data_IF_052357692568
#
_entry.id   IF_052357692568
#
_cell.length_a   1.000
_cell.length_b   1.000
_cell.length_c   1.000
_cell.angle_alpha   90.00
_cell.angle_beta   90.00
_cell.angle_gamma   90.00
#
_symmetry.space_group_name_H-M   'P 1'
#
loop_
_entity.id
_entity.type
_entity.pdbx_description
1 polymer ?
#
# COMPACT_ATOMS: atom_id res chain seq x y z
N UNK A 1 -33.05 13.79 -8.55
CA UNK A 1 -32.35 12.78 -8.95
C UNK A 1 -31.16 13.08 -9.20
N UNK A 2 -30.63 14.17 -10.90
CA UNK A 2 -29.58 14.34 -11.08
C UNK A 2 -28.45 15.12 -10.08
N UNK A 3 -28.91 16.18 -8.86
CA UNK A 3 -28.23 16.39 -7.96
C UNK A 3 -27.59 15.26 -7.07
N UNK A 4 -28.41 14.78 -6.65
CA UNK A 4 -28.09 13.22 -5.84
C UNK A 4 -26.40 12.52 -6.71
N UNK A 5 -26.75 12.46 -7.58
CA UNK A 5 -25.88 11.70 -8.48
C UNK A 5 -23.95 11.93 -8.31
N UNK A 6 -24.54 13.69 -8.61
CA UNK A 6 -23.60 14.42 -8.57
C UNK A 6 -22.59 14.31 -7.16
N UNK A 7 -23.35 14.27 -6.21
CA UNK A 7 -22.78 14.27 -4.90
C UNK A 7 -22.27 13.05 -4.58
N UNK A 8 -22.58 12.14 -5.29
CA UNK A 8 -22.24 9.80 -5.37
C UNK A 8 -21.33 10.28 -5.72
N UNK A 9 -20.93 10.77 -7.41
CA UNK A 9 -19.95 10.60 -7.99
C UNK A 9 -18.64 11.39 -7.24
N UNK A 10 -19.26 12.79 -6.83
CA UNK A 10 -18.14 13.43 -6.33
C UNK A 10 -17.10 12.48 -5.05
N UNK A 11 -18.09 11.89 -3.63
CA UNK A 11 -17.71 11.04 -2.93
C UNK A 11 -17.25 9.43 -3.23
N UNK A 12 -17.28 9.27 -4.66
CA UNK A 12 -16.20 8.03 -5.28
C UNK A 12 -14.90 8.62 -5.93
N UNK A 13 -15.38 9.72 -5.91
CA UNK A 13 -13.97 10.09 -6.28
C UNK A 13 -13.05 10.46 -5.06
N UNK A 14 -13.59 11.12 -4.24
CA UNK A 14 -13.13 11.26 -2.96
C UNK A 14 -12.37 9.37 -2.45
N UNK A 15 -13.18 8.94 -2.27
CA UNK A 15 -12.71 7.53 -2.18
C UNK A 15 -11.20 6.60 -2.75
N UNK A 16 -11.90 7.14 -3.73
CA UNK A 16 -10.81 6.58 -5.17
C UNK A 16 -9.10 7.50 -4.95
N UNK A 17 -9.54 8.76 -4.99
CA UNK A 17 -8.41 9.67 -3.92
C UNK A 17 -7.56 9.01 -2.96
N UNK A 18 -8.47 8.66 -2.18
CA UNK A 18 -7.99 8.34 -0.89
C UNK A 18 -7.62 6.94 -0.75
N UNK A 19 -7.88 5.98 -1.58
CA UNK A 19 -7.32 4.61 -1.93
C UNK A 19 -5.85 4.78 -2.67
N UNK A 20 -5.82 5.48 -3.71
CA UNK A 20 -4.69 5.89 -4.30
C UNK A 20 -3.46 6.51 -3.90
N UNK A 21 -3.80 7.51 -2.55
CA UNK A 21 -2.86 8.20 -2.09
C UNK A 21 -2.20 7.24 -0.83
N UNK A 22 -3.23 6.30 -0.38
CA UNK A 22 -2.83 5.33 0.76
C UNK A 22 -1.95 4.50 0.14
N UNK A 23 -1.98 4.23 -1.29
CA UNK A 23 -1.01 3.40 -1.97
C UNK A 23 -0.25 3.89 -2.07
N UNK A 24 0.32 5.06 -2.45
CA UNK A 24 1.03 5.83 -3.33
C UNK A 24 2.38 5.87 -2.00
N UNK A 25 1.48 6.59 -0.79
CA UNK A 25 2.47 6.52 0.22
C UNK A 25 3.05 5.65 0.76
N UNK A 26 2.18 4.25 0.88
CA UNK A 26 2.76 3.19 1.25
C UNK A 26 3.82 2.48 0.38
N UNK A 27 3.42 2.23 -1.20
CA UNK A 27 4.48 1.84 -2.15
C UNK A 27 5.88 2.49 -2.17
N UNK A 28 5.45 3.92 -1.67
CA UNK A 28 6.65 5.22 -1.87
C UNK A 28 7.99 4.42 -0.55
N UNK A 29 7.46 4.83 0.58
CA UNK A 29 7.67 4.43 1.75
C UNK A 29 8.38 3.18 1.68
N UNK A 30 8.25 1.99 1.33
CA UNK A 30 8.35 0.60 0.74
C UNK A 30 9.38 0.82 0.04
N UNK A 31 9.49 1.10 -1.01
CA UNK A 31 10.73 1.05 -2.35
C UNK A 31 11.90 1.97 -1.73
N UNK A 32 11.82 2.33 -0.37
CA UNK A 32 13.45 3.34 0.38
C UNK A 32 13.89 1.94 1.29
N UNK A 33 12.53 1.46 1.68
CA UNK A 33 12.88 0.81 2.89
C UNK A 33 13.15 -0.88 2.88
N UNK A 34 12.54 -1.66 1.82
CA UNK A 34 12.73 -3.16 1.00
C UNK A 34 13.60 -3.54 1.11
N UNK A 35 14.60 -3.19 0.48
CA UNK A 35 16.05 -3.56 0.51
C UNK A 35 16.70 -3.66 1.78
N UNK A 36 17.36 -2.44 2.59
CA UNK A 36 17.30 -2.75 4.04
C UNK A 36 17.13 -3.74 4.67
N UNK A 37 15.46 -3.90 4.47
CA UNK A 37 14.50 -5.15 4.94
C UNK A 37 14.99 -6.41 4.72
N UNK A 38 15.81 -6.61 4.14
CA UNK A 38 15.51 -8.05 3.30
C UNK A 38 17.66 -8.30 3.94
N UNK A 39 16.79 -10.00 4.71
CA UNK A 39 18.32 -10.63 5.37
C UNK A 39 19.23 -10.56 4.49
N UNK A 40 19.03 -10.95 3.28
CA UNK A 40 21.01 -11.38 2.22
C UNK A 40 21.57 -9.85 1.62
N UNK A 41 20.62 -8.97 2.10
CA UNK A 41 20.83 -7.52 1.89
C UNK A 41 22.01 -7.36 3.05
N UNK A 42 21.15 -7.09 4.29
CA UNK A 42 21.56 -7.09 5.83
C UNK A 42 22.50 -7.43 6.16
N UNK A 43 22.78 -8.92 5.96
CA UNK A 43 23.85 -9.91 6.39
C UNK A 43 25.37 -9.90 5.43
N UNK A 44 24.87 -9.23 4.13
CA UNK A 44 26.38 -8.90 3.00
C UNK A 44 26.36 -10.33 2.16
N UNK A 45 25.61 -11.21 2.32
CA UNK A 45 25.32 -11.99 1.47
C UNK A 45 25.08 -11.32 -0.07
N UNK A 46 24.02 -10.56 -0.58
CA UNK A 46 24.24 -9.72 -2.01
C UNK A 46 24.98 -8.60 -2.36
N UNK A 47 25.12 -7.61 -1.38
CA UNK A 47 26.08 -6.77 -1.45
C UNK A 47 27.05 -6.22 -0.76
N UNK A 48 27.61 -7.07 0.09
CA UNK A 48 28.91 -7.66 0.48
C UNK A 48 29.20 -6.15 2.12
N UNK A 49 27.98 -5.73 2.06
CA UNK A 49 27.52 -4.86 3.09
C UNK A 49 27.27 -5.14 4.51
N UNK A 50 27.53 -5.71 4.84
CA UNK A 50 26.93 -6.55 5.90
C UNK A 50 28.07 -5.87 7.51
N UNK A 51 27.69 -4.72 7.87
CA UNK A 51 28.20 -4.32 8.57
C UNK A 51 26.91 -4.18 10.03
N UNK A 52 27.60 -3.80 11.16
CA UNK A 52 26.30 -2.94 12.29
C UNK A 52 25.55 -2.54 12.15
N UNK A 53 25.39 -0.98 11.22
CA UNK A 53 24.57 -0.80 10.63
C UNK A 53 23.22 -0.98 9.89
N UNK A 54 23.68 -1.95 8.82
CA UNK A 54 23.01 -2.71 8.21
C UNK A 54 21.90 -3.83 9.35
N UNK A 55 22.77 -4.67 9.70
CA UNK A 55 22.11 -5.17 10.92
C UNK A 55 21.00 -4.63 12.08
N UNK A 56 21.39 -3.48 12.17
CA UNK A 56 20.34 -2.67 13.16
C UNK A 56 19.42 -2.15 12.24
N UNK A 57 19.68 -1.31 10.84
CA UNK A 57 18.52 -1.79 10.53
C UNK A 57 17.46 -2.35 10.04
N UNK A 58 17.91 -3.77 9.25
CA UNK A 58 16.97 -5.02 9.28
C UNK A 58 16.04 -4.90 10.55
N UNK A 59 16.64 -5.19 11.47
CA UNK A 59 15.97 -5.01 12.91
C UNK A 59 14.76 -4.11 13.36
N UNK A 60 15.27 -2.61 12.81
CA UNK A 60 14.15 -2.16 13.27
C UNK A 60 13.01 -1.59 12.50
N UNK A 61 13.79 -1.85 10.92
CA UNK A 61 12.35 -2.02 9.92
C UNK A 61 11.61 -3.50 10.03
N UNK A 62 12.22 -4.79 10.45
CA UNK A 62 10.97 -5.71 10.23
C UNK A 62 10.50 -5.37 11.81
N UNK A 63 10.94 -5.06 13.00
CA UNK A 63 10.16 -4.57 14.13
C UNK A 63 8.75 -3.79 13.62
N UNK A 64 9.11 -2.64 12.78
CA UNK A 64 8.27 -1.72 12.42
C UNK A 64 7.26 -2.13 11.33
N UNK A 65 7.92 -3.01 10.14
CA UNK A 65 6.40 -3.71 9.53
C UNK A 65 5.60 -4.56 10.78
N UNK A 66 6.27 -5.16 11.75
CA UNK A 66 5.63 -6.05 12.24
C UNK A 66 4.57 -5.46 13.08
N UNK A 67 5.23 -4.05 13.80
CA UNK A 67 3.79 -2.90 14.67
C UNK A 67 3.07 -2.45 13.73
N UNK A 68 3.10 -2.04 12.41
CA UNK A 68 2.48 -1.07 12.01
C UNK A 68 1.23 -1.92 11.48
N UNK A 69 1.37 -3.55 10.61
CA UNK A 69 0.25 -4.12 10.71
C UNK A 69 -0.42 -5.16 11.46
N UNK A 70 0.50 -5.47 12.61
CA UNK A 70 -0.25 -5.83 13.78
C UNK A 70 -1.42 -5.02 14.45
N UNK A 71 -1.69 -3.68 14.53
CA UNK A 71 -2.84 -2.67 14.50
C UNK A 71 -4.26 -2.87 13.26
N UNK A 72 -5.03 -3.09 13.81
CA UNK A 72 -5.92 -3.23 12.30
C UNK A 72 -6.43 -1.83 11.37
N UNK A 73 -6.19 -1.83 10.46
CA UNK A 73 -6.41 -0.42 10.02
C UNK A 73 -7.37 0.55 10.52
N UNK A 74 -8.51 -0.34 11.32
CA UNK A 74 -9.70 0.53 11.62
C UNK A 74 -9.14 1.33 13.43
N UNK A 75 -8.12 1.47 13.64
CA UNK A 75 -7.82 1.81 14.80
C UNK A 75 -6.70 2.68 14.78
N UNK A 76 -5.54 2.44 13.48
CA UNK A 76 -4.92 3.62 13.31
C UNK A 76 -5.93 4.54 12.56
N UNK A 77 -6.65 4.20 11.46
CA UNK A 77 -8.06 5.47 11.24
C UNK A 77 -8.86 6.48 12.50
N UNK A 78 -8.59 5.38 13.38
CA UNK A 78 -9.49 6.52 14.62
C UNK A 78 -7.80 7.24 15.29
N UNK A 79 -7.15 6.51 15.75
CA UNK A 79 -6.04 7.48 16.01
C UNK A 79 -5.53 8.59 15.17
N UNK A 80 -5.36 8.62 13.91
CA UNK A 80 -5.50 9.24 12.73
C UNK A 80 -6.02 10.49 12.90
N UNK A 81 -7.36 10.22 12.64
CA UNK A 81 -8.61 11.26 12.43
C UNK A 81 -8.66 12.29 13.97
N UNK A 82 -8.52 11.28 14.66
CA UNK A 82 -8.74 12.16 16.49
C UNK A 82 -7.38 12.90 16.10
N UNK A 83 -6.49 13.21 15.70
CA UNK A 83 -4.89 13.81 16.26
C UNK A 83 -5.03 15.14 14.76
N UNK A 84 -5.52 14.47 13.45
CA UNK A 84 -5.33 15.55 12.53
C UNK A 84 -6.71 16.17 11.91
N UNK A 85 -7.70 15.88 12.72
CA UNK A 85 -9.36 15.93 12.78
C UNK A 85 -9.95 14.89 11.05
N UNK A 86 -10.57 15.07 10.88
CA UNK A 86 -11.72 14.53 9.87
C UNK A 86 -11.38 14.81 8.53
N UNK A 87 -11.14 13.58 7.42
CA UNK A 87 -10.94 14.40 6.09
C UNK A 87 -10.66 13.15 5.37
N UNK A 88 -10.54 13.13 4.16
CA UNK A 88 -9.58 12.15 3.15
C UNK A 88 -7.80 11.74 3.42
N UNK A 89 -7.42 12.98 4.01
CA UNK A 89 -5.89 13.11 4.34
C UNK A 89 -5.51 11.76 5.41
N UNK A 90 -5.95 12.13 6.45
CA UNK A 90 -6.13 11.27 7.77
C UNK A 90 -6.43 10.09 6.85
N UNK A 91 -7.27 9.67 6.81
CA UNK A 91 -7.80 8.12 5.80
C UNK A 91 -6.62 7.63 5.50
N UNK A 92 -6.43 7.93 4.40
CA UNK A 92 -5.22 7.93 3.70
C UNK A 92 -3.90 7.75 4.19
N UNK A 93 -3.96 8.29 5.30
CA UNK A 93 -2.15 7.98 5.99
C UNK A 93 -2.54 6.82 6.62
N UNK A 94 -3.87 6.93 7.31
CA UNK A 94 -3.82 5.47 8.37
C UNK A 94 -3.93 3.78 7.66
N UNK A 95 -4.57 3.88 6.15
CA UNK A 95 -4.50 2.88 5.76
C UNK A 95 -3.02 3.02 4.85
N UNK A 96 -2.41 3.71 4.79
CA UNK A 96 -1.13 4.26 4.28
C UNK A 96 0.11 3.34 5.72
N UNK A 97 0.32 3.58 6.57
CA UNK A 97 0.77 2.93 7.24
C UNK A 97 0.69 1.22 8.01
N UNK A 98 -0.87 1.18 7.36
CA UNK A 98 -0.77 -0.28 7.74
C UNK A 98 -0.39 -1.18 6.59
N UNK A 99 -0.68 -0.82 5.58
CA UNK A 99 -0.35 -1.51 4.13
C UNK A 99 1.12 -1.38 4.07
N UNK A 100 2.04 -0.21 4.87
CA UNK A 100 3.52 -0.32 4.49
C UNK A 100 4.02 -1.58 5.28
N UNK A 101 3.28 -2.00 6.55
CA UNK A 101 3.76 -3.07 7.18
C UNK A 101 3.89 -4.22 6.31
N UNK A 102 2.34 -4.32 5.50
CA UNK A 102 2.47 -5.68 4.89
C UNK A 102 2.87 -5.57 3.65
N UNK A 103 3.29 -4.57 2.76
CA UNK A 103 3.76 -4.05 1.69
C UNK A 103 5.27 -4.79 1.88
N UNK A 104 6.19 -3.88 2.81
CA UNK A 104 7.44 -4.33 3.33
C UNK A 104 8.15 -5.75 3.90
N UNK A 105 7.10 -6.24 4.46
CA UNK A 105 7.40 -7.31 4.93
C UNK A 105 7.75 -8.06 3.68
N UNK A 106 6.06 -8.35 2.80
CA UNK A 106 6.53 -9.33 1.15
C UNK A 106 7.45 -8.80 0.23
N UNK A 107 7.87 -7.31 -0.20
CA UNK A 107 8.68 -6.70 -0.48
C UNK A 107 10.15 -7.28 -0.23
N UNK A 108 10.38 -7.46 1.45
CA UNK A 108 11.63 -7.75 1.35
C UNK A 108 11.84 -9.22 1.47
N UNK A 109 10.75 -10.08 1.39
CA UNK A 109 10.76 -11.85 1.09
C UNK A 109 10.88 -11.99 -0.31
N UNK A 110 10.04 -10.78 -1.16
CA UNK A 110 10.85 -10.74 -2.56
C UNK A 110 12.70 -11.13 -2.78
N UNK A 111 13.31 -9.94 -2.49
CA UNK A 111 14.19 -9.90 -2.41
C UNK A 111 15.31 -11.42 -1.51
N UNK A 112 14.90 -11.55 -0.52
CA UNK A 112 15.01 -12.85 0.45
C UNK A 112 15.14 -14.05 -0.44
N UNK A 113 14.06 -14.08 -1.29
CA UNK A 113 13.73 -15.68 -2.28
C UNK A 113 14.23 -15.52 -3.93
N UNK A 114 15.07 -14.27 -3.69
CA UNK A 114 15.19 -14.10 -5.48
C UNK A 114 16.20 -14.66 -6.33
N UNK A 115 16.72 -15.39 -7.29
CA UNK A 115 17.59 -15.60 -7.45
C UNK A 115 18.82 -14.82 -7.48
N UNK A 116 19.64 -15.46 -6.97
CA UNK A 116 20.70 -14.89 -6.70
C UNK A 116 22.06 -14.74 -7.52
N UNK A 117 22.26 -15.47 -8.55
CA UNK A 117 23.21 -15.99 -9.83
C UNK A 117 23.33 -14.78 -10.03
N UNK A 118 22.37 -13.76 -10.86
CA UNK A 118 22.73 -12.92 -11.47
C UNK A 118 23.51 -11.89 -10.62
N UNK A 119 23.19 -11.39 -9.52
CA UNK A 119 24.10 -10.47 -8.57
C UNK A 119 25.64 -11.07 -8.73
N UNK A 120 25.75 -12.49 -8.14
CA UNK A 120 27.21 -12.58 -8.09
C UNK A 120 28.01 -12.70 -9.52
N UNK A 121 27.20 -12.91 -10.36
CA UNK A 121 27.79 -13.03 -11.78
C UNK A 121 28.96 -11.57 -12.46
N UNK A 122 27.55 -10.70 -11.92
CA UNK A 122 27.96 -9.06 -11.71
C UNK A 122 29.25 -8.90 -10.61
N UNK A 123 29.06 -9.56 -9.13
CA UNK A 123 30.02 -9.40 -8.17
C UNK A 123 31.40 -9.80 -8.96
N UNK A 124 31.31 -11.06 -9.40
CA UNK A 124 32.35 -11.84 -9.85
C UNK A 124 32.95 -10.77 -11.28
N UNK A 125 32.11 -10.29 -12.08
CA UNK A 125 33.11 -9.24 -12.92
C UNK A 125 33.73 -7.80 -12.55
N UNK A 126 33.44 -7.97 -11.29
CA UNK A 126 33.89 -6.65 -10.33
C UNK A 126 32.84 -5.24 -10.30
N UNK A 127 31.33 -6.12 -10.31
CA UNK A 127 30.14 -4.94 -10.81
C UNK A 127 30.32 -4.26 -8.94
N UNK A 128 30.59 -3.02 -8.89
CA UNK A 128 30.24 -2.18 -7.80
C UNK A 128 28.79 -2.62 -7.25
N UNK A 129 28.46 -1.62 -5.88
CA UNK A 129 27.24 -2.15 -5.21
C UNK A 129 26.08 -1.65 -5.92
N UNK A 130 26.22 -0.34 -6.25
CA UNK A 130 25.28 0.47 -7.58
C UNK A 130 24.42 -0.40 -8.30
N UNK A 131 26.19 -0.78 -9.10
CA UNK A 131 25.62 -1.80 -10.23
C UNK A 131 24.78 -3.20 -10.09
N UNK A 132 25.13 -4.05 -9.59
CA UNK A 132 24.70 -5.03 -8.34
C UNK A 132 23.49 -5.00 -8.19
N UNK A 133 22.73 -3.89 -7.31
CA UNK A 133 21.44 -3.19 -7.48
C UNK A 133 20.51 -3.18 -8.93
N UNK A 134 21.26 -2.30 -9.15
CA UNK A 134 20.58 -1.59 -10.63
C UNK A 134 20.45 -2.24 -11.86
N UNK A 135 21.19 -3.81 -11.62
CA UNK A 135 21.07 -4.02 -12.83
C UNK A 135 20.85 -5.81 -12.52
N UNK A 136 21.60 -6.63 -11.46
CA UNK A 136 20.95 -7.80 -10.70
C UNK A 136 20.23 -7.87 -9.56
N UNK A 137 19.61 -7.12 -8.94
CA UNK A 137 18.78 -7.10 -8.30
C UNK A 137 17.02 -6.82 -8.83
N UNK A 138 16.86 -5.32 -8.96
CA UNK A 138 15.71 -4.32 -9.24
C UNK A 138 15.07 -5.00 -9.99
N UNK A 139 15.69 -5.53 -11.22
CA UNK A 139 15.26 -6.21 -12.61
C UNK A 139 14.13 -7.17 -12.19
N UNK A 140 14.73 -8.01 -11.56
CA UNK A 140 14.17 -9.02 -10.77
C UNK A 140 12.84 -8.98 -10.08
N UNK A 141 12.89 -7.66 -8.93
CA UNK A 141 11.91 -7.88 -7.62
C UNK A 141 11.00 -6.85 -8.07
N UNK A 142 11.21 -5.91 -9.12
CA UNK A 142 10.26 -4.69 -9.39
C UNK A 142 8.80 -5.07 -9.92
N UNK A 143 8.97 -6.35 -10.73
CA UNK A 143 7.56 -6.63 -11.50
C UNK A 143 6.87 -7.57 -10.60
N UNK A 144 7.30 -8.27 -9.29
CA UNK A 144 6.90 -8.63 -8.36
C UNK A 144 6.11 -7.55 -7.24
N UNK A 145 7.31 -6.75 -7.07
CA UNK A 145 6.79 -5.63 -5.77
C UNK A 145 5.76 -4.83 -6.54
N UNK A 146 5.29 -4.49 -8.00
CA UNK A 146 4.38 -3.75 -8.35
C UNK A 146 3.62 -4.34 -8.76
N UNK A 147 3.43 -5.64 -9.00
CA UNK A 147 2.12 -7.18 -8.96
C UNK A 147 1.42 -6.76 -7.85
N UNK A 148 2.48 -6.81 -6.60
CA UNK A 148 1.67 -6.95 -4.57
C UNK A 148 1.39 -5.27 -4.32
N UNK A 149 1.56 -4.79 -5.11
CA UNK A 149 1.31 -2.97 -5.06
C UNK A 149 -0.34 -2.84 -5.30
N UNK A 150 -0.59 -3.17 -6.93
CA UNK A 150 -1.52 -3.10 -7.59
C UNK A 150 -2.52 -4.11 -6.71
N UNK A 151 -2.74 -5.21 -6.17
CA UNK A 151 -3.01 -6.01 -6.09
C UNK A 151 -3.51 -5.56 -4.42
N UNK A 152 -2.88 -4.71 -3.49
CA UNK A 152 -2.87 -4.44 -2.43
C UNK A 152 -3.96 -2.87 -2.76
N UNK A 153 -3.77 -2.32 -3.53
CA UNK A 153 -4.30 -1.36 -3.91
C UNK A 153 -6.15 -1.85 -4.08
N UNK A 154 -6.43 -3.01 -4.83
CA UNK A 154 -7.92 -3.68 -4.85
C UNK A 154 -8.57 -3.37 -3.12
N UNK A 155 -7.53 -4.12 -2.49
CA UNK A 155 -7.93 -4.25 -0.98
C UNK A 155 -7.82 -2.97 -0.31
N UNK A 156 -7.26 -1.80 -0.49
CA UNK A 156 -7.11 -0.96 0.01
C UNK A 156 -8.57 0.03 -0.73
N UNK A 157 -9.02 0.04 -1.92
CA UNK A 157 -10.32 0.64 -1.79
C UNK A 157 -11.35 0.03 -1.03
N UNK A 158 -11.43 -1.34 -0.93
CA UNK A 158 -12.80 -1.87 -0.13
C UNK A 158 -12.43 -1.59 1.00
N UNK A 159 -11.49 -1.12 1.97
CA UNK A 159 -11.16 -0.89 3.09
C UNK A 159 -11.26 0.61 3.47
N UNK A 160 -11.06 1.58 2.60
CA UNK A 160 -11.75 3.03 2.36
C UNK A 160 -12.96 3.10 3.04
N UNK A 161 -14.17 2.34 2.83
CA UNK A 161 -15.47 2.60 3.29
C UNK A 161 -15.73 1.94 4.57
N UNK A 162 -14.72 1.07 4.98
CA UNK A 162 -14.40 0.90 7.03
C UNK A 162 -13.78 1.70 7.09
N UNK A 163 -12.89 2.74 6.53
CA UNK A 163 -12.46 3.93 7.60
C UNK A 163 -13.06 4.77 7.37
N UNK A 164 -13.73 4.87 6.67
CA UNK A 164 -14.67 5.95 6.16
C UNK A 164 -15.76 6.26 7.64
N UNK A 165 -16.04 4.90 7.84
CA UNK A 165 -16.92 5.06 9.19
C UNK A 165 -16.52 6.10 10.15
N UNK A 166 -15.15 6.15 10.36
CA UNK A 166 -14.46 6.85 11.82
C UNK A 166 -14.57 8.19 10.88
N UNK A 167 -15.43 8.64 10.24
CA UNK A 167 -14.81 9.86 10.01
C UNK A 167 -13.69 10.48 8.90
N UNK A 168 -13.05 9.75 8.20
CA UNK A 168 -12.33 9.75 7.36
C UNK A 168 -12.33 10.29 5.94
N UNK A 169 -14.06 10.62 5.41
CA UNK A 169 -14.58 10.96 4.72
C UNK A 169 -14.92 9.63 3.50
N UNK A 170 -14.81 10.17 2.66
CA UNK A 170 -15.69 9.63 0.66
C UNK A 170 -16.68 8.83 1.47
N UNK A 171 -16.94 7.53 0.61
CA UNK A 171 -18.11 7.18 0.40
C UNK A 171 -18.70 6.59 1.98
N UNK A 172 -17.59 5.78 2.48
CA UNK A 172 -18.06 5.04 4.08
C UNK A 172 -18.95 5.94 4.57
N UNK A 173 -18.26 7.64 4.93
CA UNK A 173 -18.48 8.27 6.24
C UNK A 173 -20.02 8.99 5.68
N UNK A 174 -20.52 8.88 4.05
CA UNK A 174 -21.97 9.11 4.03
C UNK A 174 -22.40 8.12 4.31
N UNK A 175 -22.45 6.54 3.79
CA UNK A 175 -23.14 5.65 4.28
C UNK A 175 -23.48 5.51 5.60
N UNK A 176 -22.47 6.06 6.44
CA UNK A 176 -22.73 5.67 7.87
C UNK A 176 -24.43 6.95 8.09
N UNK A 177 -23.55 8.42 7.76
CA UNK A 177 -24.80 9.01 8.29
C UNK A 177 -26.31 8.57 7.61
N UNK A 178 -26.14 8.04 6.07
CA UNK A 178 -27.65 7.80 6.00
C UNK A 178 -27.95 6.23 6.46
N UNK A 179 -27.43 5.61 6.88
CA UNK A 179 -27.23 4.71 7.80
C UNK A 179 -28.22 5.20 9.13
N UNK A 180 -27.82 5.83 9.70
CA UNK A 180 -28.12 6.63 10.71
C UNK A 180 -29.66 7.64 11.16
N UNK A 181 -29.28 8.01 9.96
CA UNK A 181 -31.42 8.58 9.60
C UNK A 181 -31.75 7.66 8.37
N UNK A 182 -31.76 6.39 8.45
CA UNK A 182 -32.60 5.19 8.10
C UNK A 182 -33.07 5.27 6.30
N UNK A 183 -32.29 6.16 5.90
CA UNK A 183 -32.39 6.44 4.54
C UNK A 183 -32.17 5.44 3.20
N UNK A 184 -32.72 4.25 3.20
CA UNK A 184 -32.31 3.41 2.63
C UNK A 184 -31.97 3.39 1.13
N UNK A 185 -33.03 4.42 0.15
CA UNK A 185 -32.93 4.98 -1.12
C UNK A 185 -31.20 5.23 -0.98
N UNK A 186 -30.67 6.17 -0.35
CA UNK A 186 -29.32 6.98 -0.72
C UNK A 186 -28.53 5.75 -0.29
N UNK A 187 -28.90 4.87 0.66
CA UNK A 187 -27.64 3.90 1.20
C UNK A 187 -27.50 3.04 -0.33
N UNK A 188 -28.51 2.64 -1.11
CA UNK A 188 -28.84 1.62 -2.32
C UNK A 188 -27.97 2.65 -3.56
N UNK A 189 -28.23 3.63 -3.17
CA UNK A 189 -27.56 4.75 -4.67
C UNK A 189 -25.57 4.53 -4.03
N UNK A 190 -25.82 5.05 -2.83
CA UNK A 190 -23.90 4.98 -2.37
C UNK A 190 -23.64 3.62 -2.64
N UNK A 191 -23.69 2.83 -2.51
CA UNK A 191 -23.72 1.17 -2.68
C UNK A 191 -23.71 1.08 -3.87
N UNK A 192 -24.34 1.47 -4.90
CA UNK A 192 -24.20 1.20 -6.19
C UNK A 192 -22.79 1.93 -6.73
N UNK A 193 -22.96 3.48 -6.57
CA UNK A 193 -21.61 3.83 -6.73
C UNK A 193 -20.03 3.02 -5.90
N UNK A 194 -20.49 2.59 -4.83
CA UNK A 194 -19.16 1.79 -4.71
C UNK A 194 -19.33 0.36 -5.82
N UNK A 195 -19.95 -0.26 -5.71
CA UNK A 195 -19.85 -1.56 -6.48
C UNK A 195 -19.00 -1.37 -7.65
N UNK A 196 -19.49 0.18 -8.30
CA UNK A 196 -19.12 0.41 -9.64
C UNK A 196 -17.56 0.64 -9.56
N UNK A 197 -17.45 1.43 -8.24
CA UNK A 197 -15.55 1.79 -7.94
C UNK A 197 -14.49 0.80 -7.73
N UNK A 198 -15.47 -0.63 -6.99
CA UNK A 198 -14.62 -1.34 -6.97
C UNK A 198 -14.25 -2.16 -8.15
N UNK A 199 -15.03 -2.30 -8.82
CA UNK A 199 -15.57 -3.37 -10.03
C UNK A 199 -14.19 -2.08 -11.00
N UNK A 200 -13.91 -0.89 -11.14
CA UNK A 200 -13.26 -0.27 -12.10
C UNK A 200 -11.92 -0.21 -11.71
N UNK A 201 -11.54 -0.05 -9.94
CA UNK A 201 -10.29 -0.81 -9.73
C UNK A 201 -10.00 -1.77 -9.89
N UNK A 202 -10.62 -2.67 -9.97
CA UNK A 202 -10.43 -4.31 -10.07
C UNK A 202 -9.92 -4.08 -11.73
N UNK A 203 -10.46 -3.78 -13.05
CA UNK A 203 -10.34 -3.87 -14.32
C UNK A 203 -9.18 -2.87 -14.11
N UNK A 204 -8.56 -1.67 -13.87
CA UNK A 204 -7.47 -0.98 -13.98
C UNK A 204 -6.46 -1.62 -13.44
N UNK A 205 -6.38 -2.63 -12.36
CA UNK A 205 -5.23 -3.07 -11.58
C UNK A 205 -4.72 -4.51 -12.70
N UNK A 206 -5.70 -5.06 -12.83
CA UNK A 206 -5.68 -6.34 -13.47
C UNK A 206 -5.21 -5.87 -15.05
N UNK A 207 -5.88 -4.60 -15.80
CA UNK A 207 -4.69 -3.92 -17.15
C UNK A 207 -3.21 -3.45 -16.94
N UNK A 208 -3.03 -2.97 -15.61
CA UNK A 208 -1.47 -2.47 -15.14
C UNK A 208 -0.69 -3.67 -14.72
N UNK A 209 -1.32 -4.91 -13.94
CA UNK A 209 -0.73 -5.63 -14.09
C UNK A 209 -0.33 -7.03 -15.52
N UNK A 210 -0.78 -6.68 -16.48
CA UNK A 210 -0.60 -7.05 -17.54
C UNK A 210 0.50 -6.13 -18.48
N UNK A 211 0.92 -5.13 -18.50
CA UNK A 211 1.30 -4.22 -18.40
C UNK A 211 2.77 -4.09 -17.83
N UNK A 212 2.59 -4.86 -16.55
CA UNK A 212 3.80 -5.02 -15.47
C UNK A 212 5.03 -6.33 -16.08
N UNK A 213 4.04 -7.37 -16.53
CA UNK A 213 4.51 -8.69 -17.21
C UNK A 213 5.78 -8.85 -18.13
#
# INVERSE_FOLDING_TARGET
>A
VLFRSKHGAGLAVDTLAMSVLATAMAGLAVLVTFLPAASNVAYGDLAGAGGKTGRVAFHLLRAAFVFTRSIPELLWAMLIVFMLSPGILPGAIALAIHNYGILGKLSAEVVENMDTRPAQALRSAGAGKFQMLAYGILPQVLPQLLTYLLYRWEVIIRTTVVVGFVAAGGLGHEFRLRMSWFQYDEITLLLTFYLLLVLLVDLASAGLRRLAR
#
